data_IF_654652142127
#
_entry.id   IF_654652142127
#
_cell.length_a   1.000
_cell.length_b   1.000
_cell.length_c   1.000
_cell.angle_alpha   90.00
_cell.angle_beta   90.00
_cell.angle_gamma   90.00
#
_symmetry.space_group_name_H-M   'P 1'
#
loop_
_entity.id
_entity.type
_entity.pdbx_description
1 polymer ?
#
# COMPACT_ATOMS: atom_id res chain seq x y z
N UNK A 1 -53.36 -24.21 11.83
CA UNK A 1 -51.73 -25.03 11.53
C UNK A 1 -51.98 -25.15 10.08
N UNK A 2 -51.61 -24.13 9.07
CA UNK A 2 -51.70 -23.81 7.90
C UNK A 2 -51.11 -22.70 7.56
N UNK A 3 -49.85 -22.49 6.93
CA UNK A 3 -49.78 -21.25 6.38
C UNK A 3 -48.23 -20.34 6.74
N UNK A 4 -47.20 -21.45 6.74
CA UNK A 4 -45.31 -20.58 7.09
C UNK A 4 -44.53 -20.89 5.97
N UNK A 5 -45.21 -21.52 4.43
CA UNK A 5 -44.26 -22.24 3.97
C UNK A 5 -44.13 -21.95 2.44
N UNK A 6 -44.33 -20.24 2.16
CA UNK A 6 -44.32 -19.68 1.08
C UNK A 6 -43.57 -18.71 0.46
N UNK A 7 -42.57 -17.99 1.59
CA UNK A 7 -41.78 -16.69 1.51
C UNK A 7 -40.37 -16.99 1.10
N UNK A 8 -39.90 -18.24 0.89
CA UNK A 8 -38.61 -18.15 1.15
C UNK A 8 -38.10 -18.57 -0.59
N UNK A 9 -37.23 -18.56 -1.07
CA UNK A 9 -36.79 -18.41 -2.19
C UNK A 9 -37.84 -17.28 -4.05
N UNK A 10 -37.06 -16.29 -3.79
CA UNK A 10 -36.76 -15.67 -4.48
C UNK A 10 -35.91 -14.47 -4.77
N UNK A 11 -34.33 -14.51 -4.11
CA UNK A 11 -33.89 -13.85 -4.53
C UNK A 11 -32.91 -14.06 -5.59
N UNK A 12 -33.32 -13.91 -7.00
CA UNK A 12 -32.44 -13.88 -8.54
C UNK A 12 -30.71 -12.82 -7.75
N UNK A 13 -29.88 -13.96 -7.76
CA UNK A 13 -28.36 -13.00 -7.67
C UNK A 13 -28.24 -11.63 -9.21
N UNK A 14 -29.01 -10.78 -8.44
CA UNK A 14 -28.20 -9.75 -9.62
C UNK A 14 -26.94 -9.30 -9.91
N UNK A 15 -26.95 -10.10 -11.33
CA UNK A 15 -25.69 -9.76 -12.20
C UNK A 15 -25.18 -8.22 -12.26
N UNK A 16 -24.22 -8.07 -11.37
CA UNK A 16 -23.81 -6.78 -10.92
C UNK A 16 -23.29 -6.42 -12.41
N UNK A 17 -23.95 -5.80 -13.09
CA UNK A 17 -22.99 -4.75 -14.41
C UNK A 17 -22.27 -4.04 -13.79
N UNK A 18 -21.05 -3.38 -14.36
CA UNK A 18 -19.53 -2.92 -13.50
C UNK A 18 -20.29 -1.45 -13.78
N UNK A 19 -21.37 -0.85 -14.39
CA UNK A 19 -21.91 0.31 -13.90
C UNK A 19 -22.47 0.67 -12.90
N UNK A 20 -23.22 -0.37 -12.32
CA UNK A 20 -23.95 0.13 -10.61
C UNK A 20 -22.84 -0.12 -9.56
N UNK A 21 -21.83 -0.15 -10.08
CA UNK A 21 -20.23 0.23 -8.60
C UNK A 21 -20.03 1.18 -9.10
N UNK A 22 -19.88 1.47 -9.91
CA UNK A 22 -19.47 2.99 -10.05
C UNK A 22 -20.32 4.37 -9.65
N UNK A 23 -21.67 3.77 -10.03
CA UNK A 23 -22.92 4.72 -9.45
C UNK A 23 -22.90 4.31 -7.93
N UNK A 24 -22.68 3.71 -7.46
CA UNK A 24 -23.03 3.38 -5.64
C UNK A 24 -21.43 4.05 -4.68
N UNK A 25 -20.81 4.01 -5.85
CA UNK A 25 -19.53 4.49 -5.26
C UNK A 25 -19.58 6.21 -5.26
N UNK A 26 -20.24 6.76 -6.55
CA UNK A 26 -19.96 8.17 -6.25
C UNK A 26 -21.40 8.58 -4.85
N UNK A 27 -22.25 7.44 -5.06
CA UNK A 27 -23.55 8.14 -3.86
C UNK A 27 -22.76 7.89 -2.78
N UNK A 28 -21.97 7.06 -2.33
CA UNK A 28 -21.07 6.98 -1.16
C UNK A 28 -20.48 8.07 -0.92
N UNK A 29 -19.69 8.55 -1.77
CA UNK A 29 -18.77 9.63 -1.66
C UNK A 29 -19.91 11.07 -1.34
N UNK A 30 -20.84 11.53 -2.20
CA UNK A 30 -21.65 12.28 -1.73
C UNK A 30 -22.45 12.60 0.06
N UNK A 31 -22.97 11.33 0.35
CA UNK A 31 -23.11 11.06 1.44
C UNK A 31 -22.40 11.58 2.86
N UNK A 32 -20.94 10.79 2.64
CA UNK A 32 -20.05 11.38 3.56
C UNK A 32 -18.37 12.11 3.21
N UNK A 33 -19.18 13.49 4.22
CA UNK A 33 -18.34 14.48 3.56
C UNK A 33 -17.14 14.56 3.86
N UNK A 34 -16.71 13.70 5.57
CA UNK A 34 -15.16 13.72 5.72
C UNK A 34 -14.44 12.75 4.66
N UNK A 35 -15.21 11.64 3.77
CA UNK A 35 -14.76 11.10 2.80
C UNK A 35 -13.76 11.16 1.81
N UNK A 36 -14.82 12.55 1.52
CA UNK A 36 -14.66 13.88 0.48
C UNK A 36 -13.54 14.77 0.50
N UNK A 37 -13.52 15.38 1.95
CA UNK A 37 -12.27 16.04 2.47
C UNK A 37 -11.06 15.29 2.22
N UNK A 38 -10.99 14.17 2.78
CA UNK A 38 -9.39 13.24 2.66
C UNK A 38 -9.40 12.71 1.44
N UNK A 39 -10.30 12.42 0.66
CA UNK A 39 -9.54 12.42 -0.80
C UNK A 39 -9.45 13.46 -1.54
N UNK A 40 -10.03 14.78 -1.16
CA UNK A 40 -9.17 16.05 -1.70
C UNK A 40 -8.23 16.23 -1.46
N UNK A 41 -7.86 16.02 -0.31
CA UNK A 41 -5.93 16.10 0.09
C UNK A 41 -5.20 15.28 -0.34
N UNK A 42 -5.49 13.99 -0.93
CA UNK A 42 -4.93 12.70 -1.29
C UNK A 42 -4.95 13.25 -2.93
N UNK A 43 -5.90 13.62 -3.25
CA UNK A 43 -5.66 14.03 -4.55
C UNK A 43 -4.95 15.53 -4.97
N UNK A 44 -5.00 15.92 -4.07
CA UNK A 44 -4.00 17.28 -4.28
C UNK A 44 -2.53 17.06 -3.93
N UNK A 45 -2.02 16.53 -2.61
CA UNK A 45 -1.12 16.03 -2.73
C UNK A 45 -0.43 15.46 -4.14
N UNK A 46 -1.04 13.99 -4.48
CA UNK A 46 -0.55 13.43 -5.82
C UNK A 46 -0.51 14.82 -6.99
N UNK A 47 -1.31 15.03 -7.19
CA UNK A 47 -1.33 16.49 -8.07
C UNK A 47 -0.48 17.06 -7.84
N UNK A 48 -0.03 17.53 -6.73
CA UNK A 48 1.01 18.30 -6.36
C UNK A 48 2.54 17.79 -6.50
N UNK A 49 2.80 16.30 -6.40
CA UNK A 49 4.02 15.37 -6.69
C UNK A 49 4.36 15.11 -7.52
N UNK A 50 3.16 15.27 -8.52
CA UNK A 50 3.18 14.59 -10.14
C UNK A 50 3.49 15.99 -11.23
N UNK A 51 2.89 17.03 -11.16
CA UNK A 51 3.51 18.43 -11.19
C UNK A 51 4.14 19.07 -10.48
N UNK A 52 5.30 18.54 -10.14
CA UNK A 52 6.47 19.32 -9.03
C UNK A 52 7.65 20.34 -9.70
N UNK A 53 7.76 19.20 -11.16
CA UNK A 53 8.45 19.65 -12.07
C UNK A 53 8.21 20.84 -13.00
N UNK A 54 6.98 21.06 -13.05
CA UNK A 54 6.06 22.67 -14.06
C UNK A 54 6.00 23.36 -12.51
N UNK A 55 5.51 22.94 -11.47
CA UNK A 55 4.65 23.97 -10.38
C UNK A 55 6.06 24.53 -9.45
N UNK A 56 6.86 24.45 -9.80
CA UNK A 56 8.17 24.35 -8.12
C UNK A 56 9.46 25.52 -9.55
N UNK A 57 8.72 27.21 -9.02
CA UNK A 57 9.48 27.78 -9.53
C UNK A 57 10.98 28.29 -9.66
N UNK A 58 11.62 27.16 -8.57
CA UNK A 58 12.91 26.94 -8.50
C UNK A 58 13.41 25.83 -8.51
N UNK A 59 14.87 25.33 -8.08
CA UNK A 59 15.48 23.82 -8.09
C UNK A 59 15.30 23.72 -6.65
N UNK A 60 14.81 22.98 -6.28
CA UNK A 60 14.78 22.63 -4.42
C UNK A 60 16.53 22.35 -4.49
N UNK A 61 17.07 22.05 -4.75
CA UNK A 61 18.39 22.24 -4.29
C UNK A 61 19.91 23.22 -4.51
N UNK A 62 19.14 24.29 -5.14
CA UNK A 62 19.91 25.67 -5.50
C UNK A 62 19.95 26.36 -3.69
N UNK A 63 20.88 26.50 -3.52
CA UNK A 63 21.71 27.28 -2.57
C UNK A 63 21.90 28.67 -2.79
N UNK A 64 20.85 30.01 -2.40
CA UNK A 64 21.33 31.40 -2.50
C UNK A 64 21.94 31.99 -1.48
N UNK A 65 23.02 31.91 -0.40
CA UNK A 65 22.77 32.36 1.10
C UNK A 65 22.91 33.88 0.55
N UNK A 66 22.41 34.38 0.04
CA UNK A 66 22.36 36.33 -0.30
C UNK A 66 20.35 35.81 0.57
N UNK A 67 19.91 35.39 0.29
CA UNK A 67 18.27 35.39 0.28
C UNK A 67 17.97 34.53 1.61
N UNK A 68 19.02 33.79 2.29
CA UNK A 68 18.52 33.25 3.85
C UNK A 68 17.58 33.27 4.60
N UNK A 69 16.94 32.68 5.15
CA UNK A 69 15.52 33.53 5.84
C UNK A 69 14.43 34.55 5.24
N UNK A 70 14.62 34.87 4.21
CA UNK A 70 13.86 35.22 3.83
C UNK A 70 12.61 34.91 4.33
N UNK A 71 11.24 36.15 4.61
CA UNK A 71 10.03 35.52 5.04
C UNK A 71 8.96 34.98 3.74
N UNK A 72 8.18 34.50 4.03
CA UNK A 72 6.73 33.93 3.34
C UNK A 72 6.25 35.37 2.74
N UNK A 73 5.79 35.18 1.45
CA UNK A 73 5.25 36.36 0.81
C UNK A 73 6.11 37.79 0.55
N UNK A 74 7.51 37.99 0.61
CA UNK A 74 8.09 38.78 0.66
C UNK A 74 8.45 39.08 -0.74
N UNK A 75 9.03 37.85 -1.33
CA UNK A 75 9.56 38.02 -2.62
C UNK A 75 8.33 37.08 -3.59
N UNK A 76 8.15 37.47 -5.06
CA UNK A 76 7.42 36.92 -5.58
C UNK A 76 7.65 35.34 -6.65
N UNK A 77 9.12 35.35 -5.89
CA UNK A 77 9.50 33.90 -6.76
C UNK A 77 9.68 32.92 -5.41
N UNK A 78 10.15 33.41 -4.66
CA UNK A 78 9.64 32.22 -3.23
C UNK A 78 8.42 32.44 -2.13
N UNK A 79 7.51 31.91 -2.45
CA UNK A 79 6.03 32.41 -2.08
C UNK A 79 6.25 31.97 -1.00
N UNK A 80 6.87 30.93 -0.36
CA UNK A 80 7.01 30.42 1.10
C UNK A 80 7.98 30.93 1.64
N UNK A 81 9.56 31.68 1.25
CA UNK A 81 10.77 32.01 1.67
C UNK A 81 11.47 30.74 1.33
N UNK A 82 12.79 31.47 1.95
CA UNK A 82 13.72 30.33 1.72
C UNK A 82 14.64 30.12 3.54
N UNK A 83 14.97 28.78 3.16
CA UNK A 83 15.72 27.99 4.50
C UNK A 83 16.70 29.00 4.62
N UNK A 84 17.64 27.73 6.01
CA UNK A 84 18.68 28.34 6.48
C UNK A 84 19.94 28.65 5.42
N UNK A 85 19.65 27.56 4.02
CA UNK A 85 20.61 27.76 3.17
C UNK A 85 20.73 28.58 2.13
N UNK A 86 19.12 29.52 1.82
CA UNK A 86 18.74 29.92 1.10
C UNK A 86 18.12 29.64 -0.31
N UNK A 87 17.94 28.21 0.37
CA UNK A 87 16.67 27.00 -0.87
C UNK A 87 14.94 27.28 -0.47
N UNK A 88 14.57 27.64 -1.80
CA UNK A 88 13.80 27.59 -1.78
C UNK A 88 11.91 26.89 -1.23
N UNK A 89 11.65 27.02 0.29
CA UNK A 89 10.83 26.35 0.47
C UNK A 89 9.28 25.59 0.00
N UNK A 90 8.72 26.23 -1.04
CA UNK A 90 7.91 25.52 -1.64
C UNK A 90 8.43 24.59 -2.38
N UNK A 91 8.94 24.99 -3.29
CA UNK A 91 10.06 23.93 -4.23
C UNK A 91 10.12 22.50 -3.53
N UNK A 92 11.06 22.94 -2.43
CA UNK A 92 11.32 21.63 -1.87
C UNK A 92 10.30 21.06 -1.26
N UNK A 93 8.70 21.30 -0.78
CA UNK A 93 7.99 20.73 -0.28
C UNK A 93 7.31 19.94 -1.32
N UNK A 94 7.39 20.71 -2.67
CA UNK A 94 6.55 19.80 -3.56
C UNK A 94 7.46 18.65 -3.86
N UNK A 95 9.19 18.76 -4.29
CA UNK A 95 9.98 17.45 -4.20
C UNK A 95 10.14 16.83 -3.83
N UNK A 96 9.72 16.88 -2.43
CA UNK A 96 10.13 16.39 -0.97
C UNK A 96 8.56 15.57 -0.76
N UNK A 97 7.71 16.05 -1.11
CA UNK A 97 6.21 15.19 -1.32
C UNK A 97 6.26 14.01 -2.41
N UNK A 98 7.04 14.83 -4.11
CA UNK A 98 7.01 13.64 -4.95
C UNK A 98 8.24 12.10 -4.16
N UNK A 99 9.08 12.48 -3.58
CA UNK A 99 10.12 11.54 -3.54
C UNK A 99 9.42 10.95 -2.10
N UNK A 100 8.59 11.38 -1.10
CA UNK A 100 7.75 10.71 -0.39
C UNK A 100 7.11 9.38 -0.82
N UNK A 101 5.83 10.07 -1.61
CA UNK A 101 5.20 9.35 -2.16
C UNK A 101 5.75 7.93 -3.06
N UNK A 102 6.53 8.48 -3.83
CA UNK A 102 7.88 7.31 -4.35
C UNK A 102 8.09 6.32 -3.53
N UNK A 103 8.52 6.59 -2.26
CA UNK A 103 9.31 5.57 -1.50
C UNK A 103 8.04 5.34 -0.97
N UNK A 104 7.35 5.37 -0.38
CA UNK A 104 5.79 4.60 0.32
C UNK A 104 5.51 3.76 -0.58
N UNK A 105 5.29 4.38 -1.85
CA UNK A 105 4.08 3.46 -2.94
C UNK A 105 5.29 1.92 -3.59
N UNK A 106 6.59 2.65 -3.41
CA UNK A 106 7.85 1.46 -3.49
C UNK A 106 7.87 0.86 -2.18
N UNK A 107 8.11 0.75 -1.53
CA UNK A 107 7.89 0.27 -0.34
C UNK A 107 6.96 -0.81 0.00
N UNK A 108 5.59 -0.08 0.26
CA UNK A 108 4.63 -1.20 0.31
C UNK A 108 4.53 -2.20 -1.20
N UNK A 109 4.50 -1.79 -2.09
CA UNK A 109 4.82 -2.43 -3.19
C UNK A 109 5.65 -3.60 -3.37
N UNK A 110 6.38 -3.54 -3.04
CA UNK A 110 7.65 -4.48 -3.04
C UNK A 110 7.35 -4.93 -1.17
N UNK A 111 7.20 -4.63 -0.02
CA UNK A 111 6.08 -5.55 0.37
C UNK A 111 5.76 -6.74 1.07
N UNK A 112 4.69 -5.82 0.30
CA UNK A 112 3.07 -6.82 -0.41
C UNK A 112 3.56 -7.63 -1.19
N UNK A 113 4.54 -7.33 -2.31
CA UNK A 113 4.94 -8.72 -3.66
C UNK A 113 5.78 -9.88 -2.06
N UNK A 114 6.40 -9.67 -1.51
CA UNK A 114 7.41 -10.62 -0.98
C UNK A 114 6.25 -11.37 0.06
N UNK A 115 5.83 -10.66 0.50
CA UNK A 115 4.84 -10.98 2.14
C UNK A 115 3.38 -11.68 1.31
N UNK A 116 2.64 -11.64 0.11
CA UNK A 116 2.27 -12.17 -0.69
C UNK A 116 2.28 -13.94 -0.89
N UNK A 117 3.59 -13.65 -1.67
CA UNK A 117 4.36 -14.75 -2.21
C UNK A 117 5.11 -15.59 -1.08
N UNK A 118 5.47 -15.26 0.09
CA UNK A 118 5.90 -15.37 1.30
C UNK A 118 4.46 -16.71 2.19
N UNK A 119 3.93 -16.07 1.74
CA UNK A 119 2.68 -15.96 3.05
C UNK A 119 1.50 -17.28 2.07
N UNK A 120 1.43 -17.04 1.22
CA UNK A 120 0.86 -17.99 0.02
C UNK A 120 1.64 -19.27 0.32
N UNK A 121 2.83 -19.78 0.18
CA UNK A 121 4.07 -20.77 0.31
C UNK A 121 3.46 -20.91 1.73
N UNK A 122 3.88 -20.19 2.78
CA UNK A 122 3.52 -20.79 3.82
C UNK A 122 2.03 -21.38 4.24
N UNK A 123 1.22 -20.57 4.07
CA UNK A 123 -0.50 -20.90 4.10
C UNK A 123 -0.99 -22.53 3.67
N UNK A 124 -0.34 -22.83 2.02
CA UNK A 124 -0.26 -24.00 1.52
C UNK A 124 0.59 -25.34 2.04
N UNK A 125 1.83 -24.69 2.30
CA UNK A 125 2.95 -25.53 2.77
C UNK A 125 2.50 -25.94 4.69
N UNK A 126 1.42 -25.46 5.24
CA UNK A 126 0.75 -25.69 6.64
C UNK A 126 -0.02 -26.98 6.36
N UNK A 127 0.58 -27.93 7.70
CA UNK A 127 1.66 -27.90 8.72
C UNK A 127 3.61 -28.36 9.01
N UNK A 128 3.56 -28.10 7.42
CA UNK A 128 5.03 -28.67 7.25
C UNK A 128 6.32 -27.79 7.98
N UNK A 129 7.70 -28.33 7.30
CA UNK A 129 8.80 -27.00 7.75
C UNK A 129 8.56 -25.81 6.94
N UNK A 130 8.63 -26.03 5.88
CA UNK A 130 8.77 -24.88 5.00
C UNK A 130 7.58 -23.65 5.80
N UNK A 131 6.36 -24.04 5.92
CA UNK A 131 5.47 -22.52 7.21
C UNK A 131 6.10 -22.40 8.50
N UNK A 132 6.76 -23.29 9.24
CA UNK A 132 7.40 -23.31 10.10
C UNK A 132 8.61 -22.25 10.15
N UNK A 133 9.57 -22.59 9.10
CA UNK A 133 10.81 -21.70 8.48
C UNK A 133 9.89 -20.79 8.54
N UNK A 134 9.55 -20.35 7.23
CA UNK A 134 8.95 -18.70 7.02
C UNK A 134 8.39 -18.18 8.29
N UNK A 135 7.60 -18.51 9.28
CA UNK A 135 7.00 -18.14 10.55
C UNK A 135 8.03 -17.67 11.20
N UNK A 136 8.96 -18.75 11.77
CA UNK A 136 10.38 -18.24 12.74
C UNK A 136 10.77 -16.90 12.06
N UNK A 137 11.13 -17.32 11.02
CA UNK A 137 12.21 -16.08 10.24
C UNK A 137 10.78 -14.52 10.65
N UNK A 138 9.36 -14.61 10.18
CA UNK A 138 8.74 -13.57 10.67
C UNK A 138 8.95 -12.99 12.21
N UNK A 139 8.35 -14.11 12.86
CA UNK A 139 8.68 -14.12 14.37
C UNK A 139 9.95 -13.04 14.79
N UNK A 140 11.29 -13.88 14.35
CA UNK A 140 12.44 -13.21 15.24
C UNK A 140 12.23 -11.39 14.04
N UNK A 141 12.03 -11.40 12.58
CA UNK A 141 12.09 -10.10 12.57
C UNK A 141 10.66 -9.29 13.41
N UNK A 142 9.78 -9.86 13.74
CA UNK A 142 8.64 -8.60 14.39
C UNK A 142 9.65 -8.40 15.73
N UNK A 143 10.16 -9.87 16.74
CA UNK A 143 11.07 -9.17 17.74
C UNK A 143 11.65 -8.10 17.69
N UNK A 144 12.33 -7.27 16.85
CA UNK A 144 13.18 -6.17 16.28
C UNK A 144 12.16 -5.05 16.46
N UNK A 145 12.60 -4.07 16.59
CA UNK A 145 11.92 -2.47 17.40
C UNK A 145 12.59 -2.21 15.71
N UNK A 146 11.33 -1.73 15.06
CA UNK A 146 11.22 -1.44 13.03
C UNK A 146 12.64 -0.17 12.94
N UNK A 147 12.66 0.69 14.11
CA UNK A 147 13.64 1.88 13.94
C UNK A 147 14.67 1.26 14.32
N UNK A 148 15.29 0.26 15.22
CA UNK A 148 16.54 -0.39 15.26
C UNK A 148 17.40 -0.70 13.61
N UNK A 149 16.43 -1.60 13.35
CA UNK A 149 16.41 -2.09 12.13
C UNK A 149 16.91 -1.07 10.60
N UNK A 150 16.39 -0.12 10.41
CA UNK A 150 15.95 1.20 9.78
C UNK A 150 17.04 1.84 10.15
N UNK A 151 18.31 1.91 11.07
CA UNK A 151 19.09 2.93 11.30
C UNK A 151 20.44 1.80 10.78
N UNK A 152 19.97 0.53 11.27
CA UNK A 152 21.70 -0.24 11.17
C UNK A 152 21.60 -0.63 9.61
N UNK A 153 20.50 -0.16 8.68
CA UNK A 153 20.44 -0.59 7.21
C UNK A 153 20.69 0.19 6.71
N UNK A 154 20.12 1.95 6.96
CA UNK A 154 20.87 3.18 6.36
C UNK A 154 22.14 3.32 6.56
N UNK A 155 22.86 3.06 7.67
CA UNK A 155 24.27 2.99 8.07
C UNK A 155 25.19 2.19 7.33
N UNK A 156 24.31 1.07 6.73
CA UNK A 156 25.42 0.52 5.60
C UNK A 156 25.56 0.47 4.14
N UNK A 157 24.19 1.12 3.76
CA UNK A 157 23.63 1.47 2.97
C UNK A 157 23.87 2.92 2.00
N UNK A 158 24.56 3.02 1.27
CA UNK A 158 24.44 4.85 0.69
C UNK A 158 23.17 5.33 0.48
N UNK A 159 22.73 6.38 1.65
CA UNK A 159 20.81 7.20 1.57
C UNK A 159 21.22 7.67 0.43
N UNK A 160 20.11 6.35 -0.27
CA UNK A 160 19.61 6.84 -1.63
C UNK A 160 17.91 6.45 -1.73
N UNK A 161 17.14 6.66 -2.33
CA UNK A 161 15.43 6.11 -2.10
C UNK A 161 15.26 4.87 -2.44
N UNK A 162 16.11 4.02 -3.20
CA UNK A 162 16.11 2.54 -3.20
C UNK A 162 16.36 2.41 -2.29
N UNK A 163 17.63 2.44 -1.42
CA UNK A 163 18.12 2.19 -0.23
C UNK A 163 16.96 1.90 1.04
N UNK A 164 16.72 3.48 1.06
CA UNK A 164 14.56 3.16 1.67
C UNK A 164 13.52 2.37 1.44
N UNK A 165 13.57 2.17 0.04
CA UNK A 165 12.48 1.32 -0.30
C UNK A 165 12.63 -0.14 0.20
N UNK A 166 14.21 -0.64 -0.22
CA UNK A 166 14.55 -1.73 0.13
C UNK A 166 14.05 -2.09 2.21
N UNK A 167 14.86 -1.20 2.43
CA UNK A 167 14.81 -1.19 4.04
C UNK A 167 13.15 -0.70 4.59
N UNK A 168 12.31 -0.44 4.16
CA UNK A 168 10.56 -0.49 4.66
C UNK A 168 10.26 -1.80 4.02
N UNK A 169 10.47 -2.28 2.85
CA UNK A 169 9.81 -3.36 2.39
C UNK A 169 10.52 -4.65 3.09
N UNK A 170 11.55 -4.61 3.38
CA UNK A 170 12.11 -5.38 4.47
C UNK A 170 11.44 -5.60 5.82
N UNK A 171 10.87 -4.57 6.14
CA UNK A 171 10.82 -4.04 7.65
C UNK A 171 9.02 -4.84 7.65
N UNK A 172 8.38 -4.68 6.44
CA UNK A 172 7.08 -4.25 6.54
C UNK A 172 6.22 -5.88 5.93
N UNK A 173 7.38 -6.62 4.96
CA UNK A 173 6.63 -7.61 4.50
C UNK A 173 6.15 -9.05 5.68
N UNK A 174 6.68 -8.93 6.76
CA UNK A 174 6.23 -10.04 7.97
C UNK A 174 4.45 -10.06 7.92
N UNK A 175 4.18 -8.79 8.15
CA UNK A 175 2.66 -8.53 8.40
C UNK A 175 2.14 -8.85 7.65
N UNK A 176 2.06 -8.56 6.15
CA UNK A 176 1.33 -8.87 4.95
C UNK A 176 1.87 -10.11 4.70
N UNK A 177 2.75 -10.99 4.90
CA UNK A 177 2.83 -12.34 4.96
C UNK A 177 1.91 -13.60 5.99
N UNK A 178 1.64 -12.95 7.23
CA UNK A 178 0.87 -13.39 8.32
C UNK A 178 -0.43 -13.43 7.71
N UNK A 179 -0.86 -11.94 7.63
CA UNK A 179 -2.19 -12.07 6.99
C UNK A 179 -2.35 -12.79 5.29
N UNK A 180 -1.94 -12.71 4.87
CA UNK A 180 -2.10 -13.74 3.38
C UNK A 180 -1.90 -15.48 4.09
N UNK A 181 -0.91 -15.69 4.59
CA UNK A 181 -1.17 -16.98 5.31
C UNK A 181 -2.63 -17.53 5.75
N UNK A 182 -2.46 -16.66 7.17
CA UNK A 182 -4.32 -16.95 7.46
C UNK A 182 -5.08 -17.12 6.46
N UNK A 183 -5.47 -15.90 5.43
CA UNK A 183 -6.67 -16.09 4.66
C UNK A 183 -6.56 -17.20 4.00
N UNK A 184 -5.41 -17.98 3.55
CA UNK A 184 -4.77 -19.06 2.67
C UNK A 184 -5.39 -20.05 3.44
N UNK A 185 -5.02 -20.34 4.61
CA UNK A 185 -5.23 -21.59 5.48
C UNK A 185 -7.00 -21.65 5.67
N UNK A 186 -7.59 -20.52 5.87
CA UNK A 186 -9.15 -20.29 5.85
C UNK A 186 -9.56 -20.84 4.68
N UNK A 187 -8.90 -20.64 3.48
CA UNK A 187 -9.84 -20.75 2.31
C UNK A 187 -9.19 -22.15 1.62
N UNK A 188 -8.21 -22.99 1.67
CA UNK A 188 -7.67 -24.11 1.46
C UNK A 188 -8.17 -25.27 1.45
N UNK A 189 -9.15 -25.16 2.90
CA UNK A 189 -9.97 -26.20 2.87
C UNK A 189 -11.19 -26.26 2.32
N UNK A 190 -11.54 -25.07 1.62
CA UNK A 190 -13.27 -24.93 1.24
C UNK A 190 -13.05 -25.84 0.17
N UNK A 191 -14.72 -25.90 0.23
CA UNK A 191 -14.95 -26.89 -0.65
C UNK A 191 -15.28 -26.66 -2.40
N UNK A 192 -15.53 -25.51 -2.49
CA UNK A 192 -14.87 -25.17 -4.17
C UNK A 192 -13.70 -25.06 -4.36
N UNK A 193 -12.19 -25.04 -3.48
CA UNK A 193 -11.02 -25.30 -3.51
C UNK A 193 -10.97 -27.12 -3.87
N UNK A 194 -11.63 -28.27 -3.26
CA UNK A 194 -11.65 -29.72 -3.53
C UNK A 194 -12.38 -29.82 -4.80
N UNK A 195 -13.46 -29.32 -4.92
CA UNK A 195 -13.77 -29.22 -6.50
C UNK A 195 -12.84 -28.99 -7.38
N UNK A 196 -11.90 -27.84 -7.42
CA UNK A 196 -11.21 -27.49 -8.59
C UNK A 196 -10.20 -28.27 -8.15
N UNK A 197 -9.58 -28.93 -7.41
CA UNK A 197 -8.33 -29.84 -7.37
C UNK A 197 -8.75 -31.05 -8.18
N UNK A 198 -10.11 -31.56 -7.84
CA UNK A 198 -10.58 -32.95 -8.59
C UNK A 198 -10.37 -32.25 -9.90
N UNK A 199 -10.78 -31.04 -10.72
CA UNK A 199 -11.25 -31.04 -11.94
C UNK A 199 -9.15 -30.70 -12.93
N UNK A 200 -8.63 -31.18 -11.63
CA UNK A 200 -6.94 -31.04 -12.37
C UNK A 200 -6.62 -29.43 -11.87
N UNK A 201 -6.51 -28.39 -11.04
CA UNK A 201 -6.49 -27.47 -11.08
C UNK A 201 -4.99 -27.43 -10.29
N UNK A 202 -4.06 -27.58 -10.65
CA UNK A 202 -2.76 -27.54 -10.26
C UNK A 202 -2.81 -25.89 -8.85
N UNK A 203 -1.76 -26.53 -7.80
CA UNK A 203 -1.44 -25.58 -6.82
C UNK A 203 -1.32 -24.03 -6.97
N UNK A 204 -0.51 -23.73 -7.91
CA UNK A 204 -0.25 -22.15 -8.44
C UNK A 204 -1.40 -21.78 -9.00
N UNK A 205 -2.13 -22.44 -9.78
CA UNK A 205 -3.72 -21.97 -10.30
C UNK A 205 -4.88 -21.93 -9.13
N UNK A 206 -4.86 -22.75 -8.57
CA UNK A 206 -5.60 -22.57 -6.91
C UNK A 206 -5.07 -21.24 -6.39
N UNK A 207 -3.91 -20.90 -6.07
CA UNK A 207 -3.37 -19.94 -5.29
C UNK A 207 -3.84 -18.68 -6.15
N UNK A 208 -3.60 -18.07 -7.65
CA UNK A 208 -3.75 -17.07 -7.69
C UNK A 208 -5.03 -17.05 -8.31
N UNK A 209 -5.73 -17.69 -8.96
CA UNK A 209 -7.37 -17.45 -9.29
C UNK A 209 -8.30 -17.46 -8.52
N UNK A 210 -7.91 -18.77 -7.27
CA UNK A 210 -9.02 -18.89 -6.28
C UNK A 210 -8.66 -18.16 -5.17
N UNK A 211 -7.90 -18.19 -4.73
CA UNK A 211 -7.08 -17.66 -3.33
C UNK A 211 -6.79 -15.78 -3.32
N UNK A 212 -6.00 -15.76 -4.56
CA UNK A 212 -5.73 -14.20 -4.87
C UNK A 212 -7.27 -13.72 -5.04
N UNK A 213 -7.99 -14.20 -5.62
CA UNK A 213 -8.82 -13.20 -6.54
C UNK A 213 -10.16 -12.77 -5.08
N UNK A 214 -9.39 -13.54 -3.86
CA UNK A 214 -10.29 -13.75 -2.35
C UNK A 214 -9.50 -12.87 -1.08
N UNK A 215 -8.88 -12.42 -1.50
CA UNK A 215 -7.38 -11.96 -0.57
C UNK A 215 -7.79 -10.42 -0.97
N UNK A 216 -8.25 -9.92 -1.96
CA UNK A 216 -8.46 -8.55 -2.15
C UNK A 216 -10.25 -8.13 -1.84
#
# INVERSE_FOLDING_TARGET
>A
MTDVRSKAVNSKPAAASGGGKVKAFFKYIGKNKMFCIGMLIVIIAVLSAVLAPVIAPCDPQQMTPSIRLTKPFTDSEHILGCDAMGRDIFSRILYGLRTSLLISIGGVALALAIGVVLGIISGFSHPNFIDTLIMRITDIQMGFPFIVLAIIALTLFEPNPLSIIIVLSLSAWPAYARVVRSSVMMQKDMDYIAAARMMGAGKLRIAVKYVGKNLM
#
